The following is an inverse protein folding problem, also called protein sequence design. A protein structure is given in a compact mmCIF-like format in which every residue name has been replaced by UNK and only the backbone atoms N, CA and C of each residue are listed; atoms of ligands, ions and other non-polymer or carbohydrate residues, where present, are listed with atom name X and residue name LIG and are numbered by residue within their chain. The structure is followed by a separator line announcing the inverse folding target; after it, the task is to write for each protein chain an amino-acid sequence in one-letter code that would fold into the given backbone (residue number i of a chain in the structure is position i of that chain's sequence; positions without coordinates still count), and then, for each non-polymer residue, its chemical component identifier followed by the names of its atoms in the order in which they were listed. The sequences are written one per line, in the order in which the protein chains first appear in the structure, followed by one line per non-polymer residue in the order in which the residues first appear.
data_IF_909353298211
#
_entry.id   IF_909353298211
#
_cell.length_a   1.000
_cell.length_b   1.000
_cell.length_c   1.000
_cell.angle_alpha   90.00
_cell.angle_beta   90.00
_cell.angle_gamma   90.00
#
_symmetry.space_group_name_H-M   'P 1'
#
loop_
_entity.id
_entity.type
_entity.pdbx_description
1 polymer ?
#
# COMPACT_ATOMS: atom_id res chain seq x y z
N UNK A 1 -57.85 -4.30 -15.68
CA UNK A 1 -56.81 -5.42 -14.91
C UNK A 1 -55.29 -4.59 -14.71
N UNK A 2 -54.85 -3.58 -13.66
CA UNK A 2 -54.22 -2.91 -14.01
C UNK A 2 -53.43 -3.07 -12.35
N UNK A 3 -52.31 -2.54 -12.55
CA UNK A 3 -51.17 -1.63 -11.58
C UNK A 3 -50.53 -2.25 -10.56
N UNK A 4 -48.67 -3.11 -10.35
CA UNK A 4 -47.80 -2.57 -9.03
C UNK A 4 -48.65 -3.77 -8.39
N UNK A 5 -47.41 -5.01 -8.41
CA UNK A 5 -47.04 -5.33 -7.27
C UNK A 5 -45.79 -4.60 -6.92
N UNK A 6 -45.98 -3.50 -6.06
CA UNK A 6 -45.42 -2.95 -5.42
C UNK A 6 -43.93 -4.00 -4.50
N UNK A 7 -42.91 -4.08 -4.73
CA UNK A 7 -42.33 -4.05 -3.64
C UNK A 7 -41.95 -3.30 -2.65
N UNK A 8 -42.59 -3.68 -1.32
CA UNK A 8 -42.63 -3.19 -0.23
C UNK A 8 -40.81 -3.30 0.36
N UNK A 9 -40.29 -1.99 0.03
CA UNK A 9 -39.19 -1.60 0.65
C UNK A 9 -39.89 -1.45 2.09
N UNK A 10 -40.10 -2.36 2.40
CA UNK A 10 -40.07 -2.65 4.27
C UNK A 10 -38.86 -2.96 5.31
N UNK A 11 -37.84 -1.95 5.32
CA UNK A 11 -36.92 -2.47 6.62
C UNK A 11 -35.76 -2.85 6.39
N UNK A 12 -34.98 -2.27 6.04
CA UNK A 12 -33.65 -2.08 7.02
C UNK A 12 -33.19 -0.71 6.65
N UNK A 13 -33.71 -0.05 7.31
CA UNK A 13 -33.26 1.33 7.96
C UNK A 13 -31.90 1.34 9.15
N UNK A 14 -31.24 0.50 8.20
CA UNK A 14 -29.27 0.65 8.88
C UNK A 14 -29.41 2.03 8.48
N UNK A 15 -29.09 3.31 9.71
CA UNK A 15 -28.83 4.56 9.72
C UNK A 15 -27.26 4.99 8.76
N UNK A 16 -27.42 5.31 7.91
CA UNK A 16 -26.61 5.30 6.77
C UNK A 16 -25.74 6.02 7.84
N UNK A 17 -24.49 5.52 7.77
CA UNK A 17 -22.87 6.66 8.92
C UNK A 17 -22.98 7.65 8.42
N UNK A 18 -22.76 8.60 8.99
CA UNK A 18 -22.25 9.97 8.54
C UNK A 18 -21.48 9.66 9.14
N UNK A 19 -20.00 10.44 8.28
CA UNK A 19 -18.54 10.96 8.43
C UNK A 19 -18.41 11.05 9.65
N UNK A 20 -19.58 11.96 10.71
CA UNK A 20 -18.87 12.20 12.14
C UNK A 20 -18.66 11.28 13.27
N UNK A 21 -19.46 10.21 12.53
CA UNK A 21 -20.13 8.75 13.24
C UNK A 21 -18.91 8.02 13.55
N UNK A 22 -17.78 8.10 12.49
CA UNK A 22 -16.65 7.02 12.19
C UNK A 22 -15.50 7.69 13.19
N UNK A 23 -15.33 7.28 14.47
CA UNK A 23 -14.33 7.25 15.38
C UNK A 23 -12.82 6.37 14.76
N UNK A 24 -12.23 7.00 14.58
CA UNK A 24 -10.82 6.20 14.04
C UNK A 24 -9.69 6.04 14.97
N UNK A 25 -9.29 5.45 15.36
CA UNK A 25 -8.08 5.50 16.43
C UNK A 25 -7.03 4.48 15.68
N UNK A 26 -5.42 5.03 16.22
CA UNK A 26 -4.45 3.94 15.51
C UNK A 26 -5.08 2.11 15.34
N UNK A 27 -4.98 1.95 17.08
CA UNK A 27 -5.80 0.39 17.49
C UNK A 27 -6.57 0.42 16.59
N UNK A 28 -7.99 0.87 16.06
CA UNK A 28 -8.98 0.75 15.48
C UNK A 28 -8.62 0.32 13.71
N UNK A 29 -7.96 1.15 13.41
CA UNK A 29 -7.21 1.54 12.21
C UNK A 29 -6.37 -0.19 11.81
N UNK A 30 -5.69 -0.01 13.07
CA UNK A 30 -4.40 -1.45 12.60
C UNK A 30 -5.58 -2.96 12.60
N UNK A 31 -6.60 -2.99 13.72
CA UNK A 31 -7.15 -3.83 13.43
C UNK A 31 -8.63 -4.43 11.98
N UNK A 32 -8.19 -3.23 11.60
CA UNK A 32 -8.91 -3.54 10.48
C UNK A 32 -8.39 -3.37 9.36
N UNK A 33 -7.17 -2.83 9.67
CA UNK A 33 -6.01 -3.47 8.55
C UNK A 33 -5.50 -4.61 8.45
N UNK A 34 -5.59 -5.39 9.85
CA UNK A 34 -5.08 -7.10 10.25
C UNK A 34 -6.31 -7.98 9.70
N UNK A 35 -7.50 -7.02 9.22
CA UNK A 35 -8.80 -7.84 8.80
C UNK A 35 -8.18 -7.67 7.14
N UNK A 36 -8.80 -6.14 6.15
CA UNK A 36 -9.05 -6.05 4.99
C UNK A 36 -7.69 -5.05 4.26
N UNK A 37 -6.74 -5.26 4.87
CA UNK A 37 -5.55 -4.47 4.41
C UNK A 37 -4.62 -5.25 3.70
N UNK A 38 -4.21 -4.49 2.67
CA UNK A 38 -3.52 -5.45 1.50
C UNK A 38 -2.04 -4.84 1.36
N UNK A 39 -0.88 -5.45 1.86
CA UNK A 39 0.75 -4.59 1.29
C UNK A 39 0.63 -5.62 0.17
N UNK A 40 1.06 -5.31 -0.74
CA UNK A 40 1.72 -5.48 -2.24
C UNK A 40 2.74 -5.04 -2.77
N UNK A 41 3.65 -5.92 -3.51
CA UNK A 41 4.46 -5.02 -5.17
C UNK A 41 3.73 -5.29 -6.37
N UNK A 42 3.65 -3.63 -7.09
CA UNK A 42 3.05 -3.86 -8.24
C UNK A 42 4.58 -4.18 -9.17
N UNK A 43 4.38 -5.26 -9.75
CA UNK A 43 5.24 -5.68 -10.83
C UNK A 43 4.69 -5.04 -12.37
N UNK A 44 5.17 -4.50 -12.93
CA UNK A 44 5.39 -3.87 -14.00
C UNK A 44 6.80 -2.90 -14.88
N UNK A 45 6.64 -2.01 -15.58
CA UNK A 45 7.68 -1.04 -15.82
C UNK A 45 8.76 -0.69 -14.79
N UNK A 46 8.50 -0.70 -13.33
CA UNK A 46 9.33 -0.41 -12.58
C UNK A 46 8.33 -1.39 -11.09
N UNK A 47 9.30 -1.57 -10.22
CA UNK A 47 8.56 -2.47 -9.55
C UNK A 47 7.88 -1.32 -8.29
N UNK A 48 7.04 -1.68 -7.84
CA UNK A 48 6.54 -0.36 -6.25
C UNK A 48 5.96 -0.77 -5.44
N UNK A 49 5.93 -0.64 -4.13
CA UNK A 49 5.51 -1.08 -3.44
C UNK A 49 3.52 0.19 -3.35
N UNK A 50 2.57 -1.05 -3.09
CA UNK A 50 0.89 -0.55 -2.61
C UNK A 50 0.58 -1.16 -1.61
N UNK A 51 0.16 -0.33 -1.15
CA UNK A 51 -0.89 -0.65 0.16
C UNK A 51 -2.07 -0.24 -0.42
N UNK A 52 -3.42 -1.23 -0.62
CA UNK A 52 -4.72 -1.01 0.17
C UNK A 52 -5.58 -1.75 1.01
N UNK A 53 -6.90 -0.80 0.73
CA UNK A 53 -8.15 -1.19 1.65
C UNK A 53 -9.43 -1.64 0.58
N UNK A 54 -9.72 -2.67 0.31
CA UNK A 54 -10.82 -3.16 -0.03
C UNK A 54 -12.47 -3.45 0.65
N UNK A 55 -13.34 -2.89 0.05
CA UNK A 55 -14.54 -2.61 1.21
C UNK A 55 -15.79 -3.03 -0.15
N UNK A 56 -17.35 -2.99 0.19
CA UNK A 56 -18.40 -2.67 -0.73
C UNK A 56 -18.69 -1.38 -0.56
N UNK A 57 -19.37 -1.32 -2.02
CA UNK A 57 -19.33 -0.01 -2.11
C UNK A 57 -20.18 1.32 -0.75
N UNK A 58 -21.30 0.16 -0.45
CA UNK A 58 -21.89 0.74 0.62
C UNK A 58 -20.84 1.54 1.93
N UNK A 59 -19.72 1.11 1.80
CA UNK A 59 -18.77 1.26 3.19
C UNK A 59 -17.83 2.52 2.13
N UNK A 60 -18.39 3.21 1.45
CA UNK A 60 -17.34 4.19 0.69
C UNK A 60 -16.81 5.19 1.75
N UNK A 61 -17.60 5.67 2.93
CA UNK A 61 -18.08 6.84 3.51
C UNK A 61 -16.66 6.05 4.45
N UNK A 62 -16.52 4.78 4.60
CA UNK A 62 -15.47 4.46 5.70
C UNK A 62 -13.93 4.39 4.95
N UNK A 63 -14.03 4.47 3.48
CA UNK A 63 -12.83 4.71 3.10
C UNK A 63 -12.48 6.18 3.26
N UNK A 64 -13.08 6.78 2.75
CA UNK A 64 -12.69 8.66 2.91
C UNK A 64 -12.52 8.75 4.29
N UNK A 65 -13.25 8.22 5.29
CA UNK A 65 -12.64 8.24 6.76
C UNK A 65 -11.57 8.27 6.81
N UNK A 66 -10.93 6.49 6.67
CA UNK A 66 -9.40 6.08 6.60
C UNK A 66 -8.08 6.98 5.85
N UNK A 67 -8.87 7.97 4.73
CA UNK A 67 -8.30 8.71 3.71
C UNK A 67 -7.84 9.47 4.57
N UNK A 68 -8.71 10.41 4.79
CA UNK A 68 -8.69 11.55 6.09
C UNK A 68 -7.99 11.63 7.02
N UNK A 69 -7.89 10.34 7.70
CA UNK A 69 -7.29 10.05 9.01
C UNK A 69 -6.04 9.56 8.87
N UNK A 70 -5.23 8.90 7.60
CA UNK A 70 -4.08 9.12 7.00
C UNK A 70 -3.82 10.15 6.39
N UNK A 71 -4.31 11.32 6.09
CA UNK A 71 -3.71 12.41 5.82
C UNK A 71 -3.90 13.50 6.57
N UNK A 72 -4.33 13.33 7.72
CA UNK A 72 -4.27 13.89 9.64
C UNK A 72 -3.41 13.52 10.08
N UNK A 73 -2.32 12.48 9.46
CA UNK A 73 -1.22 12.00 10.50
C UNK A 73 -0.17 12.92 10.61
N UNK A 74 0.84 12.86 11.44
CA UNK A 74 2.28 13.52 11.53
C UNK A 74 2.96 13.27 9.84
N UNK A 75 3.56 14.39 9.41
CA UNK A 75 4.45 14.20 8.27
C UNK A 75 3.93 14.52 7.03
N UNK A 76 2.54 14.13 6.77
CA UNK A 76 1.81 14.43 5.64
C UNK A 76 2.07 16.48 5.25
N UNK A 77 2.67 16.43 4.23
CA UNK A 77 3.21 18.00 3.59
C UNK A 77 1.48 18.35 3.62
N UNK A 78 1.31 19.45 4.58
CA UNK A 78 0.17 20.54 3.94
C UNK A 78 0.15 21.27 2.79
N UNK A 79 -0.80 21.13 1.81
CA UNK A 79 -0.93 22.17 0.46
C UNK A 79 -0.14 23.27 0.92
N UNK A 80 1.23 23.82 0.43
CA UNK A 80 1.24 25.17 0.74
C UNK A 80 0.37 26.06 -0.03
N UNK A 81 -0.03 25.80 -0.72
CA UNK A 81 -1.21 26.52 -1.72
C UNK A 81 -2.24 25.98 -1.98
N UNK A 82 -3.57 26.35 -1.41
CA UNK A 82 -4.84 26.35 -2.11
C UNK A 82 -5.10 26.36 -3.27
N UNK A 83 -4.43 25.76 -4.18
CA UNK A 83 -5.09 25.87 -5.50
C UNK A 83 -6.79 25.05 -5.89
N UNK A 84 -7.28 26.32 -4.79
CA UNK A 84 -9.09 26.06 -5.07
C UNK A 84 -9.09 26.74 -6.67
N UNK A 85 -9.20 25.67 -7.54
CA UNK A 85 -10.45 26.25 -8.99
C UNK A 85 -11.27 26.50 -8.45
N UNK A 86 -12.18 27.35 -8.75
CA UNK A 86 -13.06 28.21 -8.86
C UNK A 86 -14.37 27.07 -9.12
N UNK A 87 -13.88 26.13 -9.21
CA UNK A 87 -15.00 25.05 -9.58
C UNK A 87 -15.27 24.13 -7.84
N UNK A 88 -14.07 24.40 -6.75
CA UNK A 88 -14.56 23.66 -6.00
C UNK A 88 -13.86 22.57 -5.75
N UNK A 89 -13.22 22.00 -7.52
CA UNK A 89 -12.66 20.73 -7.35
C UNK A 89 -10.68 21.06 -6.76
N UNK A 90 -10.56 20.27 -5.76
CA UNK A 90 -9.16 20.25 -5.51
C UNK A 90 -7.94 19.59 -6.62
N UNK A 91 -7.47 19.40 -7.74
CA UNK A 91 -6.74 18.93 -8.41
C UNK A 91 -5.43 18.64 -7.63
N UNK A 92 -5.84 18.46 -6.44
CA UNK A 92 -4.43 18.39 -5.53
C UNK A 92 -4.04 16.97 -6.16
N UNK A 93 -2.40 16.49 -6.24
CA UNK A 93 -2.43 15.33 -6.69
C UNK A 93 -2.65 14.48 -5.10
N UNK A 94 -3.51 13.77 -4.46
CA UNK A 94 -3.63 12.77 -3.31
C UNK A 94 -2.86 11.93 -3.37
N UNK A 95 -1.72 11.63 -2.06
CA UNK A 95 -0.90 10.27 -2.37
C UNK A 95 -1.82 9.33 -2.05
N UNK A 96 -3.29 9.50 -1.54
CA UNK A 96 -4.09 8.13 -1.14
C UNK A 96 -5.49 8.57 -2.64
N UNK A 97 -5.83 6.86 -3.45
CA UNK A 97 -6.57 7.32 -3.49
C UNK A 97 -8.07 6.18 -3.72
N UNK A 98 -9.34 7.05 -3.05
CA UNK A 98 -10.47 5.66 -3.04
C UNK A 98 -10.90 5.77 -4.36
N UNK A 99 -11.47 4.75 -5.10
CA UNK A 99 -11.87 4.49 -5.70
C UNK A 99 -12.72 3.44 -6.08
N UNK A 100 -14.19 3.49 -7.00
CA UNK A 100 -15.18 2.39 -7.17
C UNK A 100 -14.55 1.46 -7.86
N UNK A 101 -14.67 -0.01 -7.67
CA UNK A 101 -14.67 -1.09 -8.96
C UNK A 101 -15.28 -1.43 -9.70
N UNK A 102 -15.20 -1.67 -10.78
CA UNK A 102 -16.20 -1.58 -11.95
C UNK A 102 -16.65 -3.25 -11.30
N UNK A 103 -17.78 -3.78 -10.78
CA UNK A 103 -18.72 -5.35 -11.09
C UNK A 103 -17.90 -5.87 -12.12
N UNK A 104 -17.97 -7.04 -11.96
CA UNK A 104 -17.02 -8.36 -12.53
C UNK A 104 -18.57 -9.19 -12.38
N UNK A 105 -19.04 -9.38 -13.75
CA UNK A 105 -20.11 -10.33 -13.69
C UNK A 105 -21.11 -10.58 -12.11
N UNK A 106 -22.17 -9.38 -12.24
CA UNK A 106 -23.21 -8.81 -11.64
C UNK A 106 -23.00 -9.01 -10.41
N UNK A 107 -21.44 -8.79 -9.46
CA UNK A 107 -21.71 -8.70 -8.64
C UNK A 107 -21.68 -7.11 -7.43
N UNK A 108 -21.66 -7.43 -7.00
CA UNK A 108 -22.36 -6.06 -6.31
C UNK A 108 -20.69 -4.94 -6.16
N UNK A 109 -21.15 -3.63 -6.92
CA UNK A 109 -19.89 -2.85 -6.47
C UNK A 109 -18.87 -2.98 -5.39
N UNK A 110 -17.50 -2.66 -5.67
CA UNK A 110 -17.08 -2.30 -4.55
C UNK A 110 -16.06 -1.51 -4.79
N UNK A 111 -15.35 -0.76 -3.26
CA UNK A 111 -14.26 0.69 -3.49
C UNK A 111 -13.12 -0.07 -2.98
N UNK A 112 -12.09 0.81 -3.32
CA UNK A 112 -11.20 0.63 -3.13
C UNK A 112 -10.26 2.42 -2.59
N UNK A 113 -9.33 1.84 -1.42
CA UNK A 113 -8.57 3.06 -0.66
C UNK A 113 -7.12 2.42 -1.90
N UNK A 114 -6.35 2.94 -2.27
CA UNK A 114 -5.46 2.78 -2.45
C UNK A 114 -4.04 3.80 -2.24
N UNK A 115 -3.00 3.56 -1.48
CA UNK A 115 -2.06 3.95 -1.00
C UNK A 115 -0.52 3.77 -2.16
N UNK A 116 0.14 4.60 -3.11
CA UNK A 116 1.06 4.62 -4.10
C UNK A 116 2.29 5.21 -4.12
N UNK A 117 1.80 6.37 -3.24
CA UNK A 117 2.88 7.43 -3.52
C UNK A 117 4.07 6.61 -3.14
N UNK A 118 5.19 6.29 -3.28
CA UNK A 118 6.72 6.13 -2.53
C UNK A 118 7.13 6.95 -1.39
N UNK A 119 6.46 8.01 -1.32
CA UNK A 119 7.03 8.90 -0.16
C UNK A 119 6.30 9.05 0.86
N UNK A 120 4.72 8.85 0.93
CA UNK A 120 3.67 9.01 1.44
C UNK A 120 4.22 7.45 2.26
N UNK A 121 4.08 6.49 1.46
CA UNK A 121 4.65 4.99 1.88
C UNK A 121 5.60 4.59 3.36
N UNK A 122 6.95 5.82 2.68
CA UNK A 122 8.06 5.48 3.52
C UNK A 122 8.11 6.35 4.46
N UNK A 123 7.71 7.83 4.82
CA UNK A 123 7.36 8.95 5.55
C UNK A 123 6.52 8.77 6.96
N UNK A 124 4.94 8.35 6.05
CA UNK A 124 4.05 8.24 6.88
C UNK A 124 3.32 7.15 7.41
N UNK A 125 3.38 6.10 6.34
CA UNK A 125 2.49 4.68 6.17
C UNK A 125 3.68 3.85 7.22
N UNK A 126 4.78 3.84 6.48
CA UNK A 126 5.33 2.60 7.32
C UNK A 126 5.70 3.11 8.90
N UNK A 127 6.10 4.23 9.27
CA UNK A 127 6.13 4.93 10.63
C UNK A 127 4.82 4.79 11.27
N UNK A 128 4.07 4.82 10.84
CA UNK A 128 2.74 4.87 11.60
C UNK A 128 2.37 3.56 11.90
N UNK A 129 2.62 2.38 11.29
CA UNK A 129 2.38 1.18 11.62
C UNK A 129 3.87 -0.18 12.63
N UNK A 130 4.89 1.32 12.06
CA UNK A 130 5.82 0.33 13.02
C UNK A 130 6.13 0.76 14.40
N UNK A 131 4.89 1.83 14.58
CA UNK A 131 4.69 2.49 15.46
C UNK A 131 3.48 1.61 16.61
N UNK A 132 2.92 1.02 16.08
CA UNK A 132 1.67 0.23 17.04
C UNK A 132 2.16 -1.53 16.94
N UNK A 133 1.30 -2.43 17.98
CA UNK A 133 1.51 -3.74 18.07
C UNK A 133 0.65 -4.51 17.69
N UNK A 134 1.06 -5.28 16.93
CA UNK A 134 -0.08 -6.35 15.84
C UNK A 134 -0.07 -7.20 16.26
N UNK A 135 -0.92 -7.67 16.47
CA UNK A 135 -1.83 -9.15 16.70
C UNK A 135 -2.05 -10.16 15.69
N UNK A 136 -1.88 -10.28 14.19
CA UNK A 136 -1.92 -11.03 13.48
C UNK A 136 -0.68 -11.60 12.47
N UNK A 137 -0.79 -12.47 11.63
CA UNK A 137 0.91 -13.03 10.57
C UNK A 137 0.44 -11.82 9.78
N UNK A 138 -0.50 -10.72 9.24
CA UNK A 138 -0.45 -9.52 8.55
C UNK A 138 0.60 -8.89 9.11
N UNK A 139 1.67 -8.90 10.41
CA UNK A 139 2.64 -8.16 10.13
C UNK A 139 3.78 -8.40 9.54
N UNK A 140 3.86 -9.75 9.52
CA UNK A 140 5.01 -10.59 8.76
C UNK A 140 4.95 -10.23 7.01
N UNK A 141 3.56 -10.07 6.72
CA UNK A 141 3.55 -9.72 5.06
C UNK A 141 3.67 -8.00 5.20
N UNK A 142 3.73 -7.18 6.37
CA UNK A 142 3.69 -5.58 6.54
C UNK A 142 5.63 -5.71 6.46
N UNK A 143 6.24 -6.65 7.65
CA UNK A 143 7.73 -6.46 7.46
C UNK A 143 8.80 -7.20 5.67
N UNK A 144 7.77 -8.41 5.51
CA UNK A 144 8.41 -8.16 4.12
C UNK A 144 8.16 -6.97 3.13
N UNK A 145 7.19 -6.67 3.09
CA UNK A 145 6.46 -5.95 2.06
C UNK A 145 7.46 -4.41 2.30
N UNK A 146 7.75 -3.70 3.82
CA UNK A 146 8.81 -2.72 4.08
C UNK A 146 10.21 -3.41 3.67
N UNK A 147 10.75 -4.42 3.63
CA UNK A 147 11.94 -5.20 3.49
C UNK A 147 12.32 -4.79 1.60
N UNK A 148 10.91 -5.45 0.87
CA UNK A 148 11.08 -4.86 -0.03
C UNK A 148 10.91 -3.33 -0.28
N UNK A 149 10.66 -2.43 0.11
CA UNK A 149 10.75 -1.04 -0.22
C UNK A 149 11.99 -0.90 0.22
N UNK A 150 12.82 -1.34 1.16
CA UNK A 150 14.22 -0.80 1.24
C UNK A 150 15.05 -1.09 0.48
N UNK A 151 14.96 -2.30 -0.51
CA UNK A 151 15.89 -2.92 -1.59
C UNK A 151 15.58 -2.04 -2.90
N UNK A 152 14.28 -1.62 -2.87
CA UNK A 152 13.67 -0.67 -3.98
C UNK A 152 14.55 0.61 -3.76
N UNK A 153 14.28 1.46 -3.00
CA UNK A 153 14.61 2.87 -2.38
C UNK A 153 16.21 2.44 -2.71
N UNK A 154 17.40 1.54 -2.23
CA UNK A 154 18.63 1.44 -2.59
C UNK A 154 18.64 0.53 -3.82
N UNK A 155 17.87 0.57 -4.82
CA UNK A 155 17.91 0.22 -6.26
C UNK A 155 18.82 -1.35 -6.21
N UNK A 156 18.59 -1.87 -5.48
CA UNK A 156 19.06 -3.19 -5.25
C UNK A 156 18.27 -4.21 -6.54
N UNK A 157 16.98 -4.05 -6.45
CA UNK A 157 15.97 -4.76 -7.80
C UNK A 157 16.27 -4.84 -9.09
N UNK A 158 17.63 -3.52 -9.29
CA UNK A 158 18.49 -3.59 -10.99
C UNK A 158 20.03 -4.53 -10.79
N UNK A 159 20.00 -5.41 -9.25
CA UNK A 159 21.54 -6.38 -9.64
C UNK A 159 20.58 -7.93 -9.55
N UNK A 160 21.01 -8.64 -10.08
CA UNK A 160 20.63 -10.43 -9.91
C UNK A 160 20.43 -10.48 -8.97
N UNK A 161 20.88 -10.50 -8.16
CA UNK A 161 20.70 -11.04 -6.60
C UNK A 161 19.97 -10.47 -5.91
N UNK A 162 19.76 -8.98 -6.28
CA UNK A 162 18.84 -8.37 -5.61
C UNK A 162 17.52 -9.06 -6.26
N UNK A 163 17.06 -9.11 -7.21
CA UNK A 163 16.03 -9.88 -8.13
C UNK A 163 15.84 -11.27 -7.63
N UNK A 164 16.86 -12.08 -7.02
CA UNK A 164 16.66 -13.67 -6.93
C UNK A 164 15.43 -13.19 -5.15
N UNK A 165 16.57 -12.72 -4.33
CA UNK A 165 15.91 -12.29 -2.91
C UNK A 165 14.65 -11.71 -2.67
N UNK A 166 14.52 -10.44 -3.97
CA UNK A 166 13.06 -10.14 -3.86
C UNK A 166 12.00 -11.01 -3.62
N UNK A 167 12.33 -11.98 -5.55
CA UNK A 167 11.13 -13.23 -5.44
C UNK A 167 11.53 -13.89 -4.14
N UNK A 168 11.91 -14.24 -4.00
CA UNK A 168 12.65 -15.35 -2.58
C UNK A 168 11.22 -14.76 -1.53
N UNK A 169 11.55 -13.07 -0.89
CA UNK A 169 10.41 -12.58 0.11
C UNK A 169 8.98 -12.73 -0.70
N UNK A 170 8.89 -11.99 -2.08
CA UNK A 170 7.38 -12.37 -2.59
C UNK A 170 6.46 -13.54 -2.59
N UNK A 171 7.62 -14.74 -2.63
CA UNK A 171 6.86 -15.84 -2.44
C UNK A 171 6.34 -16.31 -0.71
N UNK A 172 7.21 -15.88 -0.52
CA UNK A 172 6.96 -16.56 1.28
C UNK A 172 5.93 -15.29 1.58
N UNK A 173 5.59 -14.34 1.03
CA UNK A 173 4.19 -13.32 1.66
C UNK A 173 2.58 -13.67 0.89
N UNK A 174 2.03 -13.05 2.21
CA UNK A 174 0.13 -13.08 2.17
C UNK A 174 0.03 -15.10 1.83
N UNK A 175 -0.65 -15.35 0.85
CA UNK A 175 -1.01 -16.41 1.06
C UNK A 175 -0.03 -17.65 0.69
N UNK A 176 1.56 -16.83 -0.06
CA UNK A 176 2.63 -17.84 0.09
C UNK A 176 2.68 -18.35 1.47
N UNK A 177 2.57 -17.00 2.59
CA UNK A 177 3.05 -17.47 3.70
C UNK A 177 1.78 -18.59 4.44
N UNK A 178 0.72 -18.81 3.89
CA UNK A 178 -0.35 -19.63 4.18
C UNK A 178 -0.31 -21.04 3.52
N UNK A 179 0.08 -20.94 2.83
CA UNK A 179 0.34 -22.49 1.84
C UNK A 179 1.02 -23.25 2.42
N UNK A 180 0.87 -24.75 2.05
CA UNK A 180 1.05 -25.98 3.08
C UNK A 180 1.28 -26.85 2.17
N UNK A 181 1.76 -26.57 0.89
CA UNK A 181 2.66 -27.02 0.00
C UNK A 181 4.05 -27.92 0.17
N UNK A 182 4.03 -28.77 0.65
CA UNK A 182 5.27 -30.01 1.07
C UNK A 182 6.60 -29.34 0.50
N UNK A 183 6.64 -28.32 -0.59
CA UNK A 183 8.43 -28.04 -1.61
C UNK A 183 8.77 -27.07 -0.73
N UNK A 184 7.86 -26.18 0.30
CA UNK A 184 8.75 -24.83 1.23
C UNK A 184 8.68 -25.32 2.03
N UNK A 185 8.24 -26.49 3.12
CA UNK A 185 9.22 -26.99 4.00
C UNK A 185 10.77 -27.50 3.68
N UNK A 186 11.29 -27.43 2.27
CA UNK A 186 12.49 -27.92 2.28
C UNK A 186 13.65 -26.25 2.62
N UNK A 187 12.57 -25.06 2.05
CA UNK A 187 13.31 -23.88 2.67
C UNK A 187 13.26 -23.48 3.46
N UNK A 188 12.77 -23.96 4.60
CA UNK A 188 12.46 -23.30 6.09
C UNK A 188 14.28 -23.53 6.69
N UNK A 189 14.68 -24.90 6.16
CA UNK A 189 16.21 -25.68 6.60
C UNK A 189 17.35 -24.15 6.12
N UNK A 190 17.07 -23.44 5.31
CA UNK A 190 17.50 -22.24 4.96
C UNK A 190 17.75 -21.19 4.87
N UNK A 191 16.93 -20.61 5.88
CA UNK A 191 16.52 -19.50 6.88
C UNK A 191 17.45 -18.24 6.95
N UNK A 192 18.50 -19.24 7.70
CA UNK A 192 19.86 -18.73 8.26
C UNK A 192 20.35 -18.28 7.06
N UNK A 193 21.00 -18.59 5.98
CA UNK A 193 21.65 -18.31 4.92
C UNK A 193 20.94 -17.47 3.90
N UNK A 194 19.64 -17.08 3.82
CA UNK A 194 18.72 -16.24 3.56
C UNK A 194 18.53 -14.95 4.04
N UNK A 195 18.97 -15.18 5.36
CA UNK A 195 18.79 -14.14 6.40
C UNK A 195 20.02 -13.24 6.10
N UNK A 196 21.36 -14.25 5.96
CA UNK A 196 22.43 -13.61 5.71
C UNK A 196 23.00 -12.85 4.54
N UNK A 197 22.47 -13.55 3.57
CA UNK A 197 22.30 -13.04 2.05
C UNK A 197 21.78 -11.53 1.89
N UNK A 198 20.31 -11.45 2.40
CA UNK A 198 19.76 -9.91 2.68
C UNK A 198 20.30 -9.23 3.44
N UNK A 199 21.10 -9.65 4.74
CA UNK A 199 22.05 -8.65 5.09
C UNK A 199 23.32 -8.22 4.35
N UNK A 200 23.85 -8.98 3.92
CA UNK A 200 25.34 -8.96 2.93
C UNK A 200 24.85 -7.76 1.70
N UNK A 201 23.24 -7.66 1.56
CA UNK A 201 22.75 -6.72 0.08
C UNK A 201 22.34 -5.59 0.64
N UNK A 202 21.94 -6.14 1.69
CA UNK A 202 21.69 -4.47 2.46
C UNK A 202 22.88 -3.63 2.79
N UNK A 203 23.99 -4.09 3.57
CA UNK A 203 25.17 -3.63 3.85
C UNK A 203 25.87 -3.31 2.53
N UNK A 204 25.61 -3.83 1.47
CA UNK A 204 26.41 -3.61 0.12
C UNK A 204 26.19 -2.00 0.07
N UNK A 205 26.89 -1.30 -0.66
CA UNK A 205 26.48 0.46 -1.05
C UNK A 205 25.27 0.29 -1.81
N UNK A 206 24.67 1.41 -1.83
CA UNK A 206 22.97 1.20 -2.66
C UNK A 206 23.40 2.02 -4.09
N UNK A 207 22.96 0.69 -5.07
CA UNK A 207 22.91 1.20 -6.31
C UNK A 207 22.32 1.87 -7.51
N UNK A 208 21.74 3.61 -6.30
CA UNK A 208 21.26 4.68 -7.38
C UNK A 208 21.70 5.57 -6.34
N UNK A 209 22.42 6.39 -6.84
CA UNK A 209 23.10 7.98 -6.55
C UNK A 209 22.16 9.23 -7.15
N UNK A 210 21.51 9.78 -6.54
CA UNK A 210 20.63 11.19 -6.38
C UNK A 210 21.86 12.68 -6.85
N UNK A 211 21.71 12.55 -8.26
CA UNK A 211 22.25 14.01 -8.69
C UNK A 211 21.55 14.98 -8.34
N UNK A 212 21.97 16.54 -8.85
CA UNK A 212 21.22 17.24 -8.96
C UNK A 212 19.93 17.17 -9.93
N UNK A 213 18.61 18.52 -9.20
CA UNK A 213 17.39 18.36 -9.75
C UNK A 213 17.00 17.23 -9.40
N UNK A 214 16.92 16.34 -8.38
CA UNK A 214 16.56 15.12 -7.80
C UNK A 214 16.46 13.58 -8.58
N UNK A 215 17.49 14.04 -9.48
CA UNK A 215 18.10 12.97 -10.79
C UNK A 215 18.60 11.75 -10.33
N UNK A 216 17.56 10.45 -10.51
CA UNK A 216 18.14 8.90 -9.90
C UNK A 216 19.24 8.59 -11.08
N UNK A 217 20.30 8.24 -10.56
CA UNK A 217 21.63 7.62 -11.55
C UNK A 217 21.58 6.28 -11.25
N UNK A 218 21.41 4.96 -11.88
CA UNK A 218 21.23 3.66 -11.90
C UNK A 218 22.57 3.08 -12.21
N UNK A 219 23.96 2.72 -10.63
CA UNK A 219 25.14 2.76 -10.98
C UNK A 219 25.17 1.25 -11.90
N UNK A 220 24.79 0.24 -11.40
CA UNK A 220 24.44 -1.26 -12.69
C UNK A 220 24.21 -0.65 -13.95
N UNK A 221 23.21 -0.39 -14.47
CA UNK A 221 22.92 0.36 -15.57
C UNK A 221 23.49 1.42 -16.54
N UNK A 222 24.24 1.98 -15.71
CA UNK A 222 24.86 3.14 -15.86
C UNK A 222 24.18 4.12 -17.06
N UNK A 223 22.61 4.05 -16.32
CA UNK A 223 22.36 5.28 -17.26
C UNK A 223 21.01 6.32 -15.91
N UNK A 224 20.20 7.08 -16.29
CA UNK A 224 19.53 7.94 -15.41
C UNK A 224 17.75 7.17 -15.31
N UNK A 225 17.58 6.77 -14.48
CA UNK A 225 16.17 6.84 -14.56
C UNK A 225 15.53 7.94 -15.36
N UNK A 226 14.29 7.14 -16.21
CA UNK A 226 13.00 8.28 -16.63
C UNK A 226 12.24 8.31 -15.94
N UNK A 227 11.72 9.92 -15.96
CA UNK A 227 10.08 10.34 -15.61
C UNK A 227 10.24 10.27 -13.86
N UNK A 228 11.16 9.57 -12.98
CA UNK A 228 11.00 9.90 -11.64
C UNK A 228 12.12 10.93 -11.30
N UNK A 229 11.78 11.29 -9.99
CA UNK A 229 12.87 12.08 -9.55
C UNK A 229 12.31 12.40 -7.89
N UNK A 230 13.40 12.28 -6.86
CA UNK A 230 13.29 12.51 -5.69
C UNK A 230 12.73 13.94 -5.51
N UNK A 231 11.46 14.24 -5.06
CA UNK A 231 10.89 15.32 -4.37
C UNK A 231 12.02 15.88 -3.55
N UNK A 232 12.59 16.92 -3.08
CA UNK A 232 13.00 18.04 -1.76
C UNK A 232 11.74 18.23 -1.57
N UNK A 233 11.42 17.96 -0.27
CA UNK A 233 10.73 19.08 0.17
C UNK A 233 11.09 20.10 0.86
#
# INVERSE_FOLDING_TARGET
MNINRSFEENDLSMSALTRDDIKITPYWLLGFVEGDGSFFVRKGKSLALRFSIGQSFQERILLDSIKEYFLSLPGVAKPTHLDISESGDCKGYSPIKVSIEKPYGGAKPACRLLISNTTFLNNVLIPFFDSLEWQSKKELDFIDWKLVGVLINQGKHYLPAGEVIIEKILAGMNNGRLSTNKKTDAMEKDNSSFKAEVEDLLAAPSNIDVHEKGRIYIKSLKRYLRGKRVSSY
#
